data_IF_822111740675
#
_entry.id   IF_822111740675
#
_cell.length_a   1.000
_cell.length_b   1.000
_cell.length_c   1.000
_cell.angle_alpha   90.00
_cell.angle_beta   90.00
_cell.angle_gamma   90.00
#
_symmetry.space_group_name_H-M   'P 1'
#
loop_
_entity.id
_entity.type
_entity.pdbx_description
1 polymer ?
#
# COMPACT_ATOMS: atom_id res chain seq x y z
N UNK A 1 8.52 0.02 21.37
CA UNK A 1 7.98 1.71 20.42
C UNK A 1 9.03 0.82 18.92
N UNK A 2 9.69 -0.01 19.25
CA UNK A 2 10.73 -0.16 18.27
C UNK A 2 10.02 -0.88 16.97
N UNK A 3 9.60 -2.54 17.68
CA UNK A 3 8.75 -2.88 16.95
C UNK A 3 7.61 -2.81 16.26
N UNK A 4 7.01 -2.07 16.46
CA UNK A 4 5.73 -0.97 15.39
C UNK A 4 6.45 -0.36 14.70
N UNK A 5 7.44 0.52 15.09
CA UNK A 5 8.00 0.99 14.08
C UNK A 5 8.79 0.45 12.86
N UNK A 6 9.42 -0.69 13.40
CA UNK A 6 10.12 -1.70 11.83
C UNK A 6 8.94 -2.18 11.75
N UNK A 7 8.28 -2.97 12.11
CA UNK A 7 7.12 -3.22 11.13
C UNK A 7 5.92 -2.31 10.24
N UNK A 8 6.08 -0.79 10.30
CA UNK A 8 5.24 -0.47 9.73
C UNK A 8 6.05 0.25 8.52
N UNK A 9 6.84 0.61 8.83
CA UNK A 9 8.37 1.12 8.04
C UNK A 9 8.91 0.01 7.01
N UNK A 10 9.18 -0.73 7.41
CA UNK A 10 9.27 -2.53 6.78
C UNK A 10 8.11 -2.14 5.08
N UNK A 11 6.65 -2.57 5.20
CA UNK A 11 6.47 -2.53 4.51
C UNK A 11 6.10 -1.35 3.62
N UNK A 12 5.97 -0.07 3.78
CA UNK A 12 6.42 0.87 2.82
C UNK A 12 7.51 1.23 2.75
N UNK A 13 8.65 0.69 2.62
CA UNK A 13 9.74 0.68 2.18
C UNK A 13 9.26 -0.14 0.67
N UNK A 14 8.75 -1.51 1.10
CA UNK A 14 8.51 -2.98 0.13
C UNK A 14 7.57 -2.46 -1.16
N UNK A 15 6.80 -1.58 -0.49
CA UNK A 15 5.83 -1.14 -1.89
C UNK A 15 6.57 0.03 -2.68
N UNK A 16 7.15 0.37 -1.68
CA UNK A 16 8.05 1.84 -2.88
C UNK A 16 8.98 0.97 -3.82
N UNK A 17 10.37 0.33 -3.47
CA UNK A 17 10.64 -1.26 -4.20
C UNK A 17 10.05 -1.71 -5.51
N UNK A 18 8.73 -2.13 -4.92
CA UNK A 18 7.82 -3.07 -5.85
C UNK A 18 7.25 -1.97 -6.97
N UNK A 19 7.00 -0.72 -6.64
CA UNK A 19 6.30 0.03 -7.62
C UNK A 19 7.64 0.51 -8.56
N UNK A 20 8.78 0.67 -7.85
CA UNK A 20 10.03 1.14 -9.38
C UNK A 20 9.94 -0.35 -10.46
N UNK A 21 10.07 -2.02 -9.53
CA UNK A 21 9.99 -3.11 -10.16
C UNK A 21 8.69 -3.26 -10.99
N UNK A 22 7.66 -2.15 -11.04
CA UNK A 22 6.90 -2.94 -11.78
C UNK A 22 6.33 -1.63 -12.78
N UNK A 23 7.13 -0.52 -13.36
CA UNK A 23 7.31 0.36 -14.14
C UNK A 23 8.68 0.63 -15.02
N UNK A 24 8.54 1.41 -16.08
CA UNK A 24 9.91 0.97 -17.09
C UNK A 24 10.70 2.63 -15.96
N UNK A 25 12.23 1.61 -17.04
CA UNK A 25 13.20 2.37 -16.28
C UNK A 25 13.52 3.60 -16.52
N UNK A 26 12.84 4.46 -17.31
CA UNK A 26 12.44 6.15 -17.48
C UNK A 26 11.76 6.46 -16.46
N UNK A 27 10.40 5.88 -16.01
CA UNK A 27 9.08 6.24 -15.47
C UNK A 27 9.45 5.34 -13.97
N UNK A 28 10.34 4.78 -13.67
CA UNK A 28 10.21 4.28 -11.97
C UNK A 28 10.45 5.06 -11.37
N UNK A 29 11.32 6.51 -11.35
CA UNK A 29 11.20 7.03 -9.96
C UNK A 29 10.03 8.02 -9.74
N UNK A 30 9.00 8.63 -11.05
CA UNK A 30 7.94 9.01 -11.08
C UNK A 30 6.96 8.00 -10.25
N UNK A 31 6.92 6.38 -10.50
CA UNK A 31 5.83 5.76 -10.09
C UNK A 31 5.89 5.45 -8.64
N UNK A 32 7.76 5.00 -8.20
CA UNK A 32 7.50 5.36 -6.75
C UNK A 32 7.59 6.56 -5.83
N UNK A 33 7.49 7.69 -6.50
CA UNK A 33 7.19 8.94 -5.87
C UNK A 33 5.59 9.26 -6.36
N UNK A 34 4.82 8.75 -6.71
CA UNK A 34 3.57 8.75 -6.76
C UNK A 34 2.82 7.81 -5.74
N UNK A 35 3.22 6.65 -5.63
CA UNK A 35 2.75 5.58 -4.66
C UNK A 35 3.24 6.60 -3.26
N UNK A 36 4.09 7.04 -3.27
CA UNK A 36 4.94 7.77 -2.05
C UNK A 36 3.69 8.88 -1.50
N UNK A 37 3.69 9.41 -2.82
CA UNK A 37 2.80 10.67 -2.30
C UNK A 37 1.50 10.49 -1.88
N UNK A 38 0.90 9.75 -2.64
CA UNK A 38 -0.57 9.53 -2.14
C UNK A 38 -0.61 8.25 -0.75
N UNK A 39 0.29 7.75 -0.49
CA UNK A 39 0.52 7.06 0.68
C UNK A 39 0.63 7.53 1.61
N UNK A 40 1.71 8.76 1.59
CA UNK A 40 2.14 9.71 2.95
C UNK A 40 0.86 10.72 3.12
N UNK A 41 0.25 11.71 1.93
CA UNK A 41 -0.39 12.89 1.64
C UNK A 41 -2.03 12.05 1.96
N UNK A 42 -2.44 11.21 1.40
CA UNK A 42 -3.68 10.62 1.03
C UNK A 42 -3.32 9.77 2.05
N UNK A 43 -2.89 9.13 3.08
CA UNK A 43 -2.80 8.13 3.97
C UNK A 43 -3.18 9.24 5.50
N UNK A 44 -2.41 10.22 5.23
CA UNK A 44 -2.15 10.94 6.57
C UNK A 44 -3.46 12.04 6.58
N UNK A 45 -3.91 12.61 5.82
CA UNK A 45 -5.22 13.17 6.02
C UNK A 45 -6.42 12.36 5.95
N UNK A 46 -6.43 10.61 5.66
CA UNK A 46 -7.49 9.73 5.87
C UNK A 46 -7.14 9.41 7.13
N UNK A 47 -6.33 9.17 7.52
CA UNK A 47 -6.11 8.50 8.90
C UNK A 47 -6.58 9.83 10.09
N UNK A 48 -5.78 11.17 9.52
CA UNK A 48 -6.81 12.84 10.68
C UNK A 48 -7.81 12.65 10.54
N UNK A 49 -8.37 12.59 9.35
CA UNK A 49 -10.08 12.51 9.36
C UNK A 49 -10.89 11.36 9.58
N UNK A 50 -10.75 10.49 8.81
CA UNK A 50 -11.33 9.57 9.29
C UNK A 50 -11.31 8.61 10.58
N UNK A 51 -10.04 8.73 11.26
CA UNK A 51 -9.81 8.29 12.62
C UNK A 51 -10.57 9.27 13.47
N UNK A 52 -9.96 10.56 13.52
CA UNK A 52 -10.58 11.89 13.88
C UNK A 52 -12.18 11.49 14.28
N UNK A 53 -12.98 11.40 12.94
CA UNK A 53 -14.36 11.54 12.84
C UNK A 53 -14.45 9.81 13.56
N UNK A 54 -14.62 9.08 13.61
CA UNK A 54 -14.72 7.18 14.11
C UNK A 54 -14.48 7.34 15.79
N UNK A 55 -13.34 7.89 16.14
CA UNK A 55 -13.06 8.58 17.55
C UNK A 55 -14.10 9.66 18.35
N UNK A 56 -14.38 10.56 17.58
CA UNK A 56 -15.68 11.74 18.10
C UNK A 56 -16.76 11.40 18.29
N UNK A 57 -17.33 10.34 17.27
CA UNK A 57 -18.57 9.88 17.14
C UNK A 57 -18.94 7.96 17.60
N UNK A 58 -17.95 7.15 17.71
CA UNK A 58 -18.06 6.02 18.11
C UNK A 58 -16.88 5.56 19.18
N UNK A 59 -16.01 6.62 19.80
CA UNK A 59 -15.23 6.80 20.97
C UNK A 59 -13.98 5.96 20.43
N UNK A 60 -12.99 6.09 21.22
CA UNK A 60 -11.43 5.16 20.57
C UNK A 60 -11.01 4.07 20.29
N UNK A 61 -12.26 3.39 20.70
CA UNK A 61 -12.67 1.87 19.86
C UNK A 61 -13.22 2.15 18.52
N UNK A 62 -13.80 2.93 18.16
CA UNK A 62 -14.05 2.95 16.80
C UNK A 62 -12.65 3.74 15.71
N UNK A 63 -11.86 3.88 16.56
CA UNK A 63 -10.64 4.70 15.58
C UNK A 63 -9.86 3.39 15.69
N UNK A 64 -9.98 2.84 16.74
CA UNK A 64 -8.69 1.53 16.23
C UNK A 64 -9.45 0.31 15.62
N UNK A 65 -11.42 0.26 15.25
CA UNK A 65 -11.66 -0.70 14.36
C UNK A 65 -11.25 0.04 13.24
N UNK A 66 -11.16 0.99 12.76
CA UNK A 66 -10.46 1.72 11.59
C UNK A 66 -9.07 1.33 10.70
N UNK A 67 -8.58 0.93 11.58
CA UNK A 67 -6.93 0.95 11.87
C UNK A 67 -6.71 -0.61 11.34
N UNK A 68 -7.25 -1.29 12.21
CA UNK A 68 -7.58 -2.67 12.25
C UNK A 68 -7.82 -3.28 10.43
N UNK A 69 -9.04 -2.62 10.11
CA UNK A 69 -9.79 -2.85 8.84
C UNK A 69 -9.08 -2.32 7.77
N UNK A 70 -8.62 -1.53 7.77
CA UNK A 70 -7.17 -0.57 6.96
C UNK A 70 -6.50 -1.58 6.33
N UNK A 71 -5.59 -2.11 7.86
CA UNK A 71 -4.70 -3.06 7.74
C UNK A 71 -4.62 -4.14 6.94
N UNK A 72 -6.12 -4.84 7.15
CA UNK A 72 -6.52 -5.87 6.77
C UNK A 72 -6.94 -5.81 5.05
N UNK A 73 -7.76 -4.45 4.72
CA UNK A 73 -7.45 -4.03 3.30
C UNK A 73 -6.39 -3.68 2.85
N UNK A 74 -5.19 -3.55 3.32
CA UNK A 74 -3.87 -3.35 2.53
C UNK A 74 -3.32 -4.47 2.07
N UNK A 75 -3.10 -5.63 3.24
CA UNK A 75 -3.17 -6.79 2.97
C UNK A 75 -3.89 -7.38 1.82
N UNK A 76 -5.01 -7.05 1.88
CA UNK A 76 -5.89 -7.83 0.70
C UNK A 76 -5.86 -7.26 -0.43
N UNK A 77 -5.17 -5.36 -0.87
CA UNK A 77 -5.00 -4.90 -1.69
C UNK A 77 -3.60 -5.42 -2.65
N UNK A 78 -2.52 -5.74 -1.87
CA UNK A 78 -1.02 -5.91 -1.79
C UNK A 78 -1.23 -7.43 -2.56
N UNK A 79 -1.98 -8.71 -1.99
CA UNK A 79 -2.62 -9.87 -2.31
C UNK A 79 -3.01 -9.86 -3.81
N UNK A 80 -3.76 -9.00 -3.90
CA UNK A 80 -4.40 -9.01 -5.25
C UNK A 80 -3.43 -8.37 -6.46
N UNK A 81 -2.40 -7.25 -5.99
CA UNK A 81 -1.57 -6.73 -7.25
C UNK A 81 0.05 -7.63 -7.46
N UNK A 82 -0.16 -8.44 -6.03
CA UNK A 82 0.44 -9.40 -6.45
C UNK A 82 0.85 -11.05 -7.30
N UNK A 83 -0.96 -11.30 -6.95
CA UNK A 83 -1.56 -11.86 -8.35
C UNK A 83 -1.46 -11.83 -9.77
N UNK A 84 -1.92 -10.50 -9.97
CA UNK A 84 -2.40 -9.78 -10.71
C UNK A 84 -0.61 -9.37 -11.94
N UNK A 85 0.07 -8.96 -10.86
CA UNK A 85 1.29 -9.34 -11.76
C UNK A 85 1.99 -10.53 -12.08
N UNK A 86 1.85 -11.49 -11.15
CA UNK A 86 2.27 -13.12 -11.37
C UNK A 86 1.67 -13.36 -12.74
N UNK A 87 -0.08 -12.97 -13.25
CA UNK A 87 -0.80 -13.41 -14.31
C UNK A 87 -0.35 -12.58 -15.43
N UNK A 88 0.24 -11.20 -14.87
CA UNK A 88 0.29 -10.49 -16.20
C UNK A 88 2.66 -10.93 -16.70
N UNK A 89 3.22 -11.38 -16.28
CA UNK A 89 3.78 -12.34 -16.21
C UNK A 89 4.11 -13.16 -17.41
N UNK A 90 3.14 -14.38 -16.54
CA UNK A 90 2.70 -15.14 -17.80
C UNK A 90 2.37 -15.36 -18.68
N UNK A 91 0.85 -14.26 -18.84
CA UNK A 91 0.45 -13.89 -19.95
C UNK A 91 1.73 -13.47 -21.09
N UNK A 92 2.57 -12.58 -20.78
CA UNK A 92 3.63 -12.23 -21.21
C UNK A 92 5.02 -13.10 -22.21
N UNK A 93 5.27 -14.40 -21.05
CA UNK A 93 5.92 -15.44 -21.59
C UNK A 93 5.09 -16.15 -22.35
N UNK A 94 3.85 -16.66 -22.40
CA UNK A 94 3.01 -17.53 -23.69
C UNK A 94 2.89 -16.51 -24.95
N UNK A 95 2.89 -15.26 -24.68
CA UNK A 95 2.73 -14.62 -25.88
C UNK A 95 3.99 -13.89 -26.50
N UNK A 96 5.47 -14.00 -26.08
CA UNK A 96 6.60 -14.32 -26.58
C UNK A 96 7.21 -15.17 -26.60
N UNK A 97 6.79 -16.27 -25.91
CA UNK A 97 7.40 -17.70 -25.65
C UNK A 97 7.70 -18.90 -27.24
N UNK A 98 7.12 -18.29 -28.12
CA UNK A 98 7.37 -19.56 -28.97
C UNK A 98 8.59 -18.81 -29.53
#
# INVERSE_FOLDING_TARGET
MTTIGFLIYGPVMLIGLHALELAPKKAAGTAAGFTGLFGYLGGTVSASAVVGWAAEYYGWDGGFYVMITGGILAVLLLLIVTIQEAKHKATLADHYGK
#
